data_IF_399215431051
#
_entry.id   IF_399215431051
#
_cell.length_a   1.000
_cell.length_b   1.000
_cell.length_c   1.000
_cell.angle_alpha   90.00
_cell.angle_beta   90.00
_cell.angle_gamma   90.00
#
_symmetry.space_group_name_H-M   'P 1'
#
loop_
_entity.id
_entity.type
_entity.pdbx_description
1 polymer ?
#
# COMPACT_ATOMS: atom_id res chain seq x y z
N UNK A 1 -15.26 -11.16 -6.70
CA UNK A 1 -15.41 -10.34 -7.67
C UNK A 1 -15.39 -11.23 -8.82
N UNK A 2 -16.62 -11.05 -10.00
CA UNK A 2 -16.65 -11.88 -10.80
C UNK A 2 -15.95 -10.92 -12.02
N UNK A 3 -15.53 -11.90 -13.35
CA UNK A 3 -15.07 -11.21 -14.68
C UNK A 3 -15.80 -10.54 -15.15
N UNK A 4 -17.25 -10.79 -15.08
CA UNK A 4 -18.36 -10.55 -15.60
C UNK A 4 -18.60 -9.40 -15.11
N UNK A 5 -18.15 -8.75 -14.13
CA UNK A 5 -18.44 -7.03 -14.00
C UNK A 5 -17.52 -5.94 -14.17
N UNK A 6 -16.23 -6.81 -15.27
CA UNK A 6 -15.23 -6.14 -15.71
C UNK A 6 -15.16 -6.39 -17.39
N UNK A 7 -16.25 -6.96 -18.17
CA UNK A 7 -16.27 -6.66 -19.47
C UNK A 7 -15.28 -6.23 -20.61
N UNK A 8 -15.04 -5.02 -19.91
CA UNK A 8 -14.09 -3.88 -20.39
C UNK A 8 -12.83 -3.93 -20.25
N UNK A 9 -12.60 -4.48 -19.22
CA UNK A 9 -11.45 -4.11 -18.79
C UNK A 9 -10.39 -5.13 -19.57
N UNK A 10 -8.74 -4.96 -19.58
CA UNK A 10 -7.58 -6.17 -20.12
C UNK A 10 -7.81 -6.66 -19.00
N UNK A 11 -6.76 -7.51 -19.19
CA UNK A 11 -6.26 -8.77 -18.49
C UNK A 11 -5.39 -7.60 -17.60
N UNK A 12 -4.08 -7.07 -17.50
CA UNK A 12 -4.13 -5.97 -16.88
C UNK A 12 -4.35 -5.20 -15.82
N UNK A 13 -5.66 -4.67 -16.41
CA UNK A 13 -6.37 -3.32 -15.57
C UNK A 13 -7.08 -4.22 -14.81
N UNK A 14 -7.84 -5.96 -15.11
CA UNK A 14 -7.97 -6.57 -14.53
C UNK A 14 -7.56 -6.65 -13.13
N UNK A 15 -6.20 -7.18 -13.24
CA UNK A 15 -5.26 -7.67 -12.12
C UNK A 15 -5.08 -6.38 -11.03
N UNK A 16 -5.12 -5.30 -11.66
CA UNK A 16 -5.09 -3.52 -10.79
C UNK A 16 -6.06 -3.84 -9.90
N UNK A 17 -7.41 -4.23 -10.28
CA UNK A 17 -9.00 -4.38 -9.56
C UNK A 17 -8.50 -5.14 -8.62
N UNK A 18 -8.38 -6.15 -9.16
CA UNK A 18 -8.15 -7.68 -8.30
C UNK A 18 -7.16 -7.40 -6.68
N UNK A 19 -5.73 -6.83 -7.33
CA UNK A 19 -4.93 -6.34 -6.57
C UNK A 19 -5.90 -5.31 -5.66
N UNK A 20 -6.58 -4.34 -5.87
CA UNK A 20 -7.62 -3.40 -5.03
C UNK A 20 -8.36 -4.34 -4.00
N UNK A 21 -8.84 -5.18 -4.77
CA UNK A 21 -10.51 -5.48 -3.81
C UNK A 21 -9.10 -6.38 -2.41
N UNK A 22 -7.60 -7.11 -2.65
CA UNK A 22 -7.54 -7.39 -2.18
C UNK A 22 -6.69 -6.49 -0.45
N UNK A 23 -6.36 -5.28 -1.02
CA UNK A 23 -5.99 -4.25 -0.28
C UNK A 23 -6.99 -3.47 0.41
N UNK A 24 -8.32 -2.68 -0.37
CA UNK A 24 -8.91 -1.97 0.25
C UNK A 24 -10.50 -2.91 0.53
N UNK A 25 -10.43 -3.57 0.49
CA UNK A 25 -11.87 -4.33 0.46
C UNK A 25 -12.31 -4.26 -1.08
N UNK A 26 -13.85 -5.27 -0.85
CA UNK A 26 -14.57 -5.11 -1.59
C UNK A 26 -15.61 -3.81 -2.05
N UNK A 27 -15.42 -3.24 -0.90
CA UNK A 27 -16.54 -2.11 -0.54
C UNK A 27 -15.93 -0.91 -1.70
N UNK A 28 -14.85 -0.34 -1.72
CA UNK A 28 -13.97 0.09 -2.40
C UNK A 28 -14.08 0.26 -3.78
N UNK A 29 -14.64 -0.98 -4.10
CA UNK A 29 -14.90 -1.14 -5.66
C UNK A 29 -16.33 -0.75 -6.07
N UNK A 30 -17.02 -0.87 -5.29
CA UNK A 30 -18.51 -0.55 -5.65
C UNK A 30 -18.79 0.86 -6.11
N UNK A 31 -18.03 1.71 -6.21
CA UNK A 31 -17.86 2.88 -6.94
C UNK A 31 -16.75 2.68 -8.15
N UNK A 32 -16.35 1.88 -8.76
CA UNK A 32 -15.42 1.23 -9.85
C UNK A 32 -16.98 1.21 -10.61
N UNK A 33 -17.45 0.06 -10.04
CA UNK A 33 -18.85 -1.38 -10.45
C UNK A 33 -19.84 -0.18 -10.70
N UNK A 34 -20.22 1.00 -10.05
CA UNK A 34 -21.05 1.83 -10.50
C UNK A 34 -21.08 2.69 -11.51
N UNK A 35 -19.47 3.32 -12.26
CA UNK A 35 -18.99 3.85 -13.11
C UNK A 35 -19.40 3.59 -14.29
N UNK A 36 -19.13 4.22 -15.53
CA UNK A 36 -19.57 4.16 -16.66
C UNK A 36 -18.57 3.34 -17.76
N UNK A 37 -18.66 2.51 -18.20
CA UNK A 37 -17.24 1.72 -18.70
C UNK A 37 -15.98 2.24 -18.90
N UNK A 38 -16.62 3.45 -19.39
CA UNK A 38 -15.54 4.27 -20.09
C UNK A 38 -14.61 5.27 -18.75
N UNK A 39 -15.60 5.60 -17.68
CA UNK A 39 -15.00 5.85 -16.55
C UNK A 39 -14.14 4.45 -15.52
N UNK A 40 -14.67 3.40 -16.04
CA UNK A 40 -13.83 2.03 -14.98
C UNK A 40 -12.37 1.96 -15.70
N UNK A 41 -12.51 1.96 -16.72
CA UNK A 41 -11.04 2.07 -17.51
C UNK A 41 -10.41 2.98 -17.11
N UNK A 42 -10.84 4.73 -17.41
CA UNK A 42 -10.01 5.72 -16.82
C UNK A 42 -9.64 5.82 -15.47
N UNK A 43 -10.32 5.37 -14.22
CA UNK A 43 -10.52 5.15 -12.86
C UNK A 43 -8.97 4.55 -12.55
N UNK A 44 -9.14 2.88 -13.12
CA UNK A 44 -8.42 1.96 -13.07
C UNK A 44 -7.10 2.00 -13.45
N UNK A 45 -6.54 3.05 -14.58
CA UNK A 45 -5.18 3.27 -15.51
C UNK A 45 -4.62 4.90 -14.17
N UNK A 46 -5.83 5.82 -14.15
CA UNK A 46 -5.31 6.29 -12.56
C UNK A 46 -4.91 6.48 -11.67
N UNK A 47 -5.41 5.49 -11.11
CA UNK A 47 -5.33 4.44 -10.11
C UNK A 47 -3.60 3.40 -10.51
N UNK A 48 -3.28 2.89 -11.48
CA UNK A 48 -1.85 2.13 -11.69
C UNK A 48 -1.19 3.29 -11.95
N UNK A 49 -1.43 4.41 -12.09
CA UNK A 49 -0.46 5.63 -12.68
C UNK A 49 -0.10 6.17 -11.43
N UNK A 50 -0.98 6.33 -9.88
CA UNK A 50 -1.08 6.90 -9.07
C UNK A 50 -0.19 5.65 -8.28
N UNK A 51 -0.34 4.17 -8.19
CA UNK A 51 0.56 3.28 -7.21
C UNK A 51 1.36 3.56 -8.19
N UNK A 52 2.54 3.51 -9.28
CA UNK A 52 3.61 3.56 -9.68
C UNK A 52 3.84 4.90 -9.04
N UNK A 53 3.33 6.11 -9.19
CA UNK A 53 4.00 6.97 -8.69
C UNK A 53 4.17 7.16 -6.96
N UNK A 54 3.50 6.47 -6.07
CA UNK A 54 3.57 6.14 -4.77
C UNK A 54 4.42 5.10 -4.82
N UNK A 55 4.70 4.30 -5.71
CA UNK A 55 5.95 3.37 -5.38
C UNK A 55 7.17 4.02 -5.72
N UNK A 56 7.30 5.14 -6.71
CA UNK A 56 8.30 5.50 -6.97
C UNK A 56 8.66 6.84 -5.97
N UNK A 57 7.47 7.40 -5.32
CA UNK A 57 8.06 8.29 -4.24
C UNK A 57 8.67 7.96 -3.24
N UNK A 58 7.86 6.43 -2.66
CA UNK A 58 8.37 5.69 -1.10
C UNK A 58 9.61 5.17 -2.00
N UNK A 59 10.28 4.46 -2.85
CA UNK A 59 11.05 4.50 -3.27
C UNK A 59 12.56 4.87 -3.19
N UNK A 60 11.80 6.90 -3.60
CA UNK A 60 13.29 7.74 -4.03
C UNK A 60 13.30 8.13 -2.27
N UNK A 61 12.14 8.59 -1.51
CA UNK A 61 12.71 8.78 0.12
C UNK A 61 12.83 7.70 0.77
N UNK A 62 13.12 6.20 0.64
CA UNK A 62 14.10 5.19 0.75
C UNK A 62 14.73 5.11 0.23
N UNK A 63 15.44 5.61 -0.43
CA UNK A 63 17.10 5.69 -0.75
C UNK A 63 17.44 6.29 0.07
N UNK A 64 18.51 6.37 0.82
CA UNK A 64 19.56 6.89 1.64
C UNK A 64 19.71 8.21 0.95
N UNK A 65 19.46 8.99 1.72
CA UNK A 65 20.19 10.50 1.27
C UNK A 65 21.51 9.98 1.18
N UNK A 66 22.11 10.56 -0.10
CA UNK A 66 23.68 9.92 0.44
C UNK A 66 24.91 11.41 0.84
N UNK A 67 24.15 12.25 1.81
CA UNK A 67 24.70 13.03 2.91
C UNK A 67 25.42 11.58 3.83
N UNK A 68 27.03 11.82 3.45
CA UNK A 68 28.05 11.45 3.99
C UNK A 68 27.55 11.17 6.02
N UNK A 69 27.24 10.29 6.39
CA UNK A 69 26.81 9.87 7.54
C UNK A 69 28.11 10.23 8.57
N UNK A 70 28.24 11.05 8.67
CA UNK A 70 29.24 11.47 9.59
C UNK A 70 28.58 10.94 11.41
N UNK A 71 29.35 9.93 11.43
CA UNK A 71 29.15 9.09 12.93
C UNK A 71 29.38 10.57 13.92
N UNK A 72 28.54 10.90 14.03
CA UNK A 72 28.00 11.82 14.90
C UNK A 72 27.46 10.84 16.16
N UNK A 73 27.86 10.80 17.15
CA UNK A 73 28.00 9.80 18.27
C UNK A 73 26.01 9.88 18.66
N UNK A 74 24.84 9.34 18.45
CA UNK A 74 23.92 9.47 18.85
C UNK A 74 24.06 8.12 20.61
N UNK A 75 23.97 9.47 21.13
CA UNK A 75 24.09 8.21 22.50
C UNK A 75 22.83 7.25 22.59
N UNK A 76 23.07 6.11 23.19
CA UNK A 76 22.09 5.24 22.89
C UNK A 76 21.15 5.41 23.95
N UNK A 77 20.29 5.80 23.95
CA UNK A 77 18.98 5.59 24.99
C UNK A 77 18.57 4.77 25.89
N UNK A 78 19.54 4.78 26.93
CA UNK A 78 18.79 3.33 27.92
C UNK A 78 17.73 3.53 28.40
N UNK A 79 16.77 2.86 27.76
CA UNK A 79 15.65 2.42 27.89
C UNK A 79 15.77 1.35 29.14
N UNK A 80 15.27 1.84 30.28
CA UNK A 80 15.11 1.14 31.48
C UNK A 80 13.64 0.15 31.39
N UNK A 81 13.78 -0.82 30.73
CA UNK A 81 12.63 -1.48 31.39
C UNK A 81 12.70 -2.24 32.52
N UNK A 82 11.70 -2.17 33.09
CA UNK A 82 11.80 -2.57 34.36
C UNK A 82 10.59 -3.81 34.27
N UNK A 83 10.93 -5.23 34.13
CA UNK A 83 10.48 -6.70 33.83
C UNK A 83 9.66 -6.39 35.32
N UNK A 84 8.01 -6.78 34.79
CA UNK A 84 7.26 -7.36 36.13
C UNK A 84 7.35 -8.72 36.28
N UNK A 85 8.12 -9.61 37.12
CA UNK A 85 7.95 -10.89 36.91
C UNK A 85 6.37 -11.29 37.31
N UNK A 86 5.64 -11.98 36.59
CA UNK A 86 3.75 -12.06 36.71
C UNK A 86 4.57 -13.57 37.38
N UNK A 87 4.60 -13.71 38.87
CA UNK A 87 4.30 -15.43 39.62
C UNK A 87 3.11 -15.78 39.44
N UNK A 88 3.05 -16.93 38.72
CA UNK A 88 2.16 -17.80 38.49
C UNK A 88 2.86 -18.98 39.23
N UNK A 89 2.93 -19.28 40.40
CA UNK A 89 3.11 -20.49 41.03
C UNK A 89 2.00 -21.82 40.69
N UNK A 90 1.93 -22.77 40.49
CA UNK A 90 1.00 -24.16 40.38
C UNK A 90 1.06 -25.44 41.29
#
# INVERSE_FOLDING_TARGET
MDRNEFPHLNDPQYESVRKMAGTFGMEALQSLVAATPAEQVERVNALDTYERGLIAHVRGSMQPPMAEVKPSHQKPLRLKVKTFTSGFEK
#
